data_IF_896228553499
#
_entry.id   IF_896228553499
#
_cell.length_a   1.000
_cell.length_b   1.000
_cell.length_c   1.000
_cell.angle_alpha   90.00
_cell.angle_beta   90.00
_cell.angle_gamma   90.00
#
_symmetry.space_group_name_H-M   'P 1'
#
loop_
_entity.id
_entity.type
_entity.pdbx_description
1 polymer ?
#
# COMPACT_ATOMS: atom_id res chain seq x y z
N UNK A 1 7.24 0.28 14.58
CA UNK A 1 5.84 0.50 13.83
C UNK A 1 6.03 -0.43 12.54
N UNK A 2 5.06 -1.28 12.24
CA UNK A 2 4.56 -1.81 11.01
C UNK A 2 4.52 -1.34 10.49
N UNK A 3 4.66 -1.07 9.01
CA UNK A 3 3.59 -0.38 8.05
C UNK A 3 3.65 -1.23 6.39
N UNK A 4 2.29 -1.65 6.18
CA UNK A 4 2.40 -2.37 5.41
C UNK A 4 1.27 -1.46 4.24
N UNK A 5 1.87 -1.26 2.75
CA UNK A 5 1.32 -0.73 1.96
C UNK A 5 0.72 -1.72 1.34
N UNK A 6 -0.65 -2.15 0.69
CA UNK A 6 -1.25 -3.19 -0.44
C UNK A 6 -1.66 -2.50 -1.40
N UNK A 7 -1.02 -2.79 -2.61
CA UNK A 7 -1.25 -2.40 -3.68
C UNK A 7 -2.79 -3.13 -4.39
N UNK A 8 -3.56 -2.35 -5.38
CA UNK A 8 -5.12 -3.14 -5.98
C UNK A 8 -5.74 -4.09 -4.99
N UNK A 9 -5.63 -3.54 -3.59
CA UNK A 9 -6.46 -4.37 -2.38
C UNK A 9 -7.51 -5.24 -2.81
N UNK A 10 -8.36 -4.28 -3.27
CA UNK A 10 -9.65 -5.05 -3.54
C UNK A 10 -9.68 -6.02 -4.67
N UNK A 11 -8.54 -6.43 -4.97
CA UNK A 11 -8.37 -7.81 -6.36
C UNK A 11 -8.14 -8.65 -5.28
N UNK A 12 -8.21 -9.50 -5.54
CA UNK A 12 -7.36 -11.13 -5.35
C UNK A 12 -5.87 -10.99 -5.81
N UNK A 13 -5.37 -11.38 -4.48
CA UNK A 13 -4.20 -11.56 -4.36
C UNK A 13 -3.44 -11.75 -5.94
N UNK A 14 -3.69 -12.35 -6.70
CA UNK A 14 -3.03 -13.36 -7.73
C UNK A 14 -3.61 -12.63 -9.43
N UNK A 15 -4.22 -11.36 -9.20
CA UNK A 15 -5.35 -10.60 -9.84
C UNK A 15 -5.06 -9.04 -9.70
N UNK A 16 -3.82 -8.99 -8.51
CA UNK A 16 -4.06 -7.42 -8.22
C UNK A 16 -3.09 -7.21 -10.05
N UNK A 17 -3.42 -5.93 -10.43
CA UNK A 17 -2.88 -5.09 -11.44
C UNK A 17 -1.61 -4.62 -10.92
N UNK A 18 -1.09 -4.22 -10.06
CA UNK A 18 -0.29 -2.74 -9.73
C UNK A 18 0.88 -3.54 -8.90
N UNK A 19 2.05 -3.15 -9.38
CA UNK A 19 3.11 -4.05 -8.75
C UNK A 19 3.79 -3.31 -8.19
N UNK A 20 4.91 -3.24 -7.11
CA UNK A 20 5.94 -2.21 -7.09
C UNK A 20 7.12 -2.80 -8.00
N UNK A 21 8.32 -1.87 -8.44
CA UNK A 21 8.89 -1.73 -9.31
C UNK A 21 10.11 -2.47 -8.49
N UNK A 22 10.26 -2.35 -7.20
CA UNK A 22 10.75 -3.42 -6.12
C UNK A 22 10.65 -4.49 -6.21
N UNK A 23 10.82 -5.23 -6.50
CA UNK A 23 10.62 -7.13 -6.16
C UNK A 23 9.50 -7.36 -6.56
N UNK A 24 9.10 -6.34 -7.63
CA UNK A 24 7.86 -6.99 -8.54
C UNK A 24 6.45 -7.90 -7.31
N UNK A 25 6.26 -7.66 -6.30
CA UNK A 25 5.30 -7.48 -5.34
C UNK A 25 4.11 -6.56 -5.24
N UNK A 26 3.02 -6.78 -4.67
CA UNK A 26 1.87 -6.21 -4.86
C UNK A 26 1.88 -5.35 -3.51
N UNK A 27 2.95 -5.83 -2.28
CA UNK A 27 3.00 -4.97 -1.19
C UNK A 27 4.43 -4.81 -0.83
N UNK A 28 4.26 -3.85 -0.27
CA UNK A 28 5.59 -3.16 0.70
C UNK A 28 5.48 -3.19 2.80
N UNK A 29 6.23 -3.78 3.03
CA UNK A 29 6.38 -3.93 4.34
C UNK A 29 7.82 -3.07 4.65
N UNK A 30 7.47 -2.40 6.23
CA UNK A 30 8.78 -2.19 7.00
C UNK A 30 8.48 -1.54 8.10
N UNK A 31 9.92 -1.87 9.05
CA UNK A 31 9.35 -1.35 10.37
C UNK A 31 10.29 -0.03 10.58
N UNK A 32 9.39 0.84 10.92
CA UNK A 32 9.92 2.00 11.14
C UNK A 32 10.07 2.19 12.51
N UNK A 33 11.06 2.99 13.12
CA UNK A 33 11.49 3.74 14.50
C UNK A 33 10.64 5.52 14.06
N UNK A 34 10.08 5.68 15.11
CA UNK A 34 9.30 6.59 15.09
C UNK A 34 10.46 7.62 16.66
N UNK A 35 10.35 8.34 15.96
CA UNK A 35 11.30 9.73 17.23
C UNK A 35 9.96 10.64 17.63
N UNK A 36 9.91 10.76 19.21
CA UNK A 36 8.68 11.66 19.66
C UNK A 36 9.25 12.97 18.88
N UNK A 37 8.11 13.41 18.47
CA UNK A 37 9.10 14.90 18.55
C UNK A 37 9.13 15.81 16.94
N UNK A 38 9.42 14.83 16.09
CA UNK A 38 9.92 14.54 14.76
C UNK A 38 9.20 14.78 13.90
N UNK A 39 8.98 15.60 12.79
CA UNK A 39 7.93 15.38 11.56
C UNK A 39 7.55 14.06 10.90
N UNK A 40 6.14 13.88 10.48
CA UNK A 40 6.13 12.76 9.59
C UNK A 40 7.70 12.22 8.84
N UNK A 41 7.63 10.93 8.69
CA UNK A 41 8.50 10.15 8.03
C UNK A 41 7.68 9.76 6.74
N UNK A 42 8.52 10.10 5.62
CA UNK A 42 7.88 9.60 3.93
C UNK A 42 9.00 8.79 3.76
N UNK A 43 8.39 7.89 2.54
CA UNK A 43 9.39 6.82 2.07
C UNK A 43 8.44 6.90 0.43
N UNK A 44 9.28 7.25 -0.60
CA UNK A 44 8.88 7.65 -2.14
C UNK A 44 8.88 5.81 -2.59
N UNK A 45 7.97 5.66 -3.25
CA UNK A 45 7.78 4.36 -3.26
C UNK A 45 7.08 3.90 -5.16
N UNK A 46 7.85 3.47 -6.36
CA UNK A 46 7.63 3.31 -7.76
C UNK A 46 6.50 2.33 -7.32
N UNK A 47 5.64 2.21 -8.45
CA UNK A 47 4.91 1.46 -8.48
C UNK A 47 4.42 1.21 -10.19
N UNK A 48 4.21 0.10 -10.73
CA UNK A 48 3.81 0.09 -12.37
C UNK A 48 2.45 -0.84 -12.25
N UNK A 49 1.89 -0.76 -13.58
CA UNK A 49 0.16 -1.28 -13.94
C UNK A 49 1.06 -2.25 -14.81
N UNK A 50 0.49 -3.72 -14.42
CA UNK A 50 1.13 -5.01 -15.45
C UNK A 50 0.46 -4.85 -16.62
N UNK A 51 0.93 -5.44 -17.72
CA UNK A 51 0.81 -5.80 -19.12
C UNK A 51 -0.95 -5.53 -19.13
N UNK A 52 -1.44 -4.80 -20.22
CA UNK A 52 -3.06 -4.68 -20.54
C UNK A 52 -3.59 -6.19 -20.83
N UNK A 53 -3.21 -7.18 -21.28
CA UNK A 53 -3.03 -8.34 -21.33
C UNK A 53 -3.28 -9.10 -20.23
N UNK A 54 -2.48 -9.05 -19.17
CA UNK A 54 -2.77 -9.38 -17.80
C UNK A 54 -3.88 -9.72 -17.14
N UNK A 55 -4.22 -8.73 -17.65
CA UNK A 55 -5.58 -8.50 -16.80
C UNK A 55 -6.98 -7.65 -17.38
N UNK A 56 -8.43 -8.65 -17.44
CA UNK A 56 -9.45 -8.17 -17.91
C UNK A 56 -10.05 -6.48 -17.31
N UNK A 57 -9.54 -6.66 -15.70
CA UNK A 57 -10.70 -5.34 -15.80
C UNK A 57 -9.69 -4.09 -15.92
N UNK A 58 -10.13 -3.59 -16.71
CA UNK A 58 -9.68 -1.90 -17.05
C UNK A 58 -10.29 -0.85 -16.09
N UNK A 59 -11.21 -1.28 -16.06
CA UNK A 59 -12.60 0.07 -15.64
C UNK A 59 -12.46 -0.01 -13.87
N UNK A 60 -12.03 -1.18 -13.07
CA UNK A 60 -12.19 -0.54 -11.72
C UNK A 60 -11.12 -0.01 -11.28
N UNK A 61 -11.31 1.02 -10.51
CA UNK A 61 -10.47 2.24 -9.79
C UNK A 61 -9.32 0.80 -9.21
N UNK A 62 -7.71 1.69 -8.76
CA UNK A 62 -6.74 0.64 -8.23
C UNK A 62 -7.11 1.21 -6.94
N UNK A 63 -7.43 0.38 -5.90
CA UNK A 63 -7.04 0.68 -4.58
C UNK A 63 -6.08 0.04 -3.94
N UNK A 64 -5.45 1.58 -3.32
CA UNK A 64 -3.86 1.54 -2.16
C UNK A 64 -4.21 1.56 -0.80
N UNK A 65 -3.92 0.93 -0.25
CA UNK A 65 -3.81 0.53 1.30
C UNK A 65 -2.86 0.91 2.27
N UNK A 66 -2.85 1.78 2.88
CA UNK A 66 -1.61 1.73 3.87
C UNK A 66 -2.16 1.46 5.48
N UNK A 67 -1.94 0.06 6.21
CA UNK A 67 -1.51 -0.31 7.82
C UNK A 67 -0.64 -0.22 8.11
N UNK A 68 -0.95 0.57 9.75
CA UNK A 68 -0.11 0.62 10.49
C UNK A 68 -0.39 -0.38 11.86
N UNK A 69 0.71 -1.14 12.47
CA UNK A 69 0.41 -2.09 13.91
C UNK A 69 1.61 -1.63 14.69
N UNK A 70 1.32 -2.12 15.74
CA UNK A 70 2.80 -2.31 17.03
C UNK A 70 3.00 -3.46 16.56
N UNK A 71 4.63 -4.18 17.01
CA UNK A 71 5.43 -4.75 17.43
C UNK A 71 5.48 -5.28 18.60
N UNK A 72 4.30 -5.86 19.18
CA UNK A 72 4.38 -6.05 20.77
C UNK A 72 2.88 -5.95 21.63
N UNK A 73 3.09 -5.92 22.78
CA UNK A 73 1.73 -6.33 23.28
C UNK A 73 2.45 -4.95 24.94
N UNK A 74 1.12 -4.40 25.37
CA UNK A 74 1.14 -3.15 26.19
C UNK A 74 1.20 -1.82 25.67
N UNK A 75 0.94 -1.77 24.55
CA UNK A 75 0.99 -0.19 23.60
C UNK A 75 -0.18 0.12 23.24
N UNK A 76 -0.96 0.80 23.19
CA UNK A 76 -2.47 1.59 22.02
C UNK A 76 -1.95 2.38 21.07
N UNK A 77 -2.09 1.97 19.71
CA UNK A 77 -1.86 3.08 18.94
C UNK A 77 -3.51 3.25 18.23
N UNK A 78 -3.73 4.30 18.13
CA UNK A 78 -5.00 5.03 18.17
C UNK A 78 -4.61 6.05 16.92
N UNK A 79 -5.85 6.69 16.43
CA UNK A 79 -5.82 7.71 15.29
C UNK A 79 -6.35 6.58 13.82
N UNK A 80 -5.99 7.03 12.61
CA UNK A 80 -5.72 7.02 11.49
C UNK A 80 -4.82 5.75 11.48
N UNK A 81 -4.89 4.34 11.47
CA UNK A 81 -4.09 3.03 11.60
C UNK A 81 -4.32 2.71 10.19
N UNK A 82 -5.35 2.55 9.54
CA UNK A 82 -5.45 2.53 8.22
C UNK A 82 -6.33 3.28 7.73
N UNK A 83 -5.72 3.56 5.84
CA UNK A 83 -6.19 4.70 5.14
C UNK A 83 -6.47 3.70 3.72
N UNK A 84 -6.92 4.14 2.89
CA UNK A 84 -7.30 3.61 1.70
C UNK A 84 -7.72 4.76 0.79
N UNK A 85 -6.85 4.61 -0.41
CA UNK A 85 -7.13 5.79 -1.50
C UNK A 85 -7.26 4.99 -2.78
N UNK A 86 -8.09 5.62 -3.71
CA UNK A 86 -8.51 4.92 -4.82
C UNK A 86 -8.07 6.18 -5.99
N UNK A 87 -7.05 5.06 -6.89
CA UNK A 87 -6.82 5.73 -8.17
C UNK A 87 -8.05 5.37 -9.69
N UNK A 88 -8.48 6.67 -10.13
CA UNK A 88 -9.24 5.43 -11.21
C UNK A 88 -8.86 5.93 -12.44
N UNK A 89 -9.21 5.37 -13.36
CA UNK A 89 -9.00 4.81 -15.08
C UNK A 89 -8.60 6.09 -15.71
N UNK A 90 -8.49 7.17 -15.27
CA UNK A 90 -8.75 8.35 -16.62
C UNK A 90 -7.66 9.43 -16.04
N UNK A 91 -6.56 8.96 -15.27
CA UNK A 91 -5.28 9.64 -15.28
C UNK A 91 -3.87 8.61 -15.12
N UNK A 92 -3.59 8.13 -16.11
CA UNK A 92 -2.61 7.80 -16.29
C UNK A 92 -2.39 7.52 -17.93
#
# INVERSE_FOLDING_TARGET
>A
LDVELQLDRLKPRLSRRVLLLQGHQPSWHEEMTLTPGTPPQCHNLTAYLRDAAEFKDKLSAVALSLSLALPGQGLVLYGDTLVQAQVGGTGL
#
